data_IF_197503114617
#
_entry.id   IF_197503114617
#
_cell.length_a   1.000
_cell.length_b   1.000
_cell.length_c   1.000
_cell.angle_alpha   90.00
_cell.angle_beta   90.00
_cell.angle_gamma   90.00
#
_symmetry.space_group_name_H-M   'P 1'
#
loop_
_entity.id
_entity.type
_entity.pdbx_description
1 polymer ?
#
# COMPACT_ATOMS: atom_id res chain seq x y z
N UNK A 1 4.09 -8.93 -0.35
CA UNK A 1 5.38 -7.93 0.26
C UNK A 1 5.38 -7.00 -0.71
N UNK A 2 5.73 -6.25 -0.25
CA UNK A 2 5.71 -4.70 -1.39
C UNK A 2 6.88 -4.91 -2.06
N UNK A 3 7.97 -5.73 -1.56
CA UNK A 3 9.05 -5.72 -2.18
C UNK A 3 10.00 -6.91 -2.11
N UNK A 4 11.15 -7.66 -2.23
CA UNK A 4 11.39 -8.70 -1.81
C UNK A 4 13.46 -8.61 -1.47
N UNK A 5 13.66 -9.56 -0.71
CA UNK A 5 14.76 -9.62 -0.20
C UNK A 5 15.94 -8.83 -1.29
N UNK A 6 16.18 -10.21 -2.01
CA UNK A 6 17.02 -9.62 -3.06
C UNK A 6 17.20 -7.98 -3.88
N UNK A 7 15.94 -7.44 -3.38
CA UNK A 7 16.00 -5.70 -3.63
C UNK A 7 16.89 -4.97 -3.04
N UNK A 8 16.12 -5.37 -1.54
CA UNK A 8 16.49 -4.46 -0.76
C UNK A 8 18.51 -4.99 -0.55
N UNK A 9 18.74 -6.52 -0.57
CA UNK A 9 20.13 -6.62 -0.47
C UNK A 9 20.91 -5.30 -1.50
N UNK A 10 20.07 -5.82 -2.95
CA UNK A 10 20.67 -4.89 -4.22
C UNK A 10 20.93 -3.32 -3.61
N UNK A 11 19.71 -2.66 -3.01
CA UNK A 11 20.04 -1.70 -2.48
C UNK A 11 20.91 -1.13 -1.27
N UNK A 12 21.10 -2.28 -0.67
CA UNK A 12 21.83 -1.46 0.41
C UNK A 12 23.48 -2.12 0.41
N UNK A 13 24.00 -2.79 -0.69
CA UNK A 13 25.11 -3.29 -1.22
C UNK A 13 25.61 -4.17 -0.78
N UNK A 14 24.72 -5.51 -0.13
CA UNK A 14 24.63 -6.58 0.16
C UNK A 14 24.91 -7.79 -0.88
N UNK A 15 25.60 -8.60 -1.22
CA UNK A 15 25.84 -9.74 -1.68
C UNK A 15 24.05 -10.63 -1.32
N UNK A 16 23.58 -10.60 -2.94
CA UNK A 16 22.67 -11.58 -3.11
C UNK A 16 22.71 -12.75 -2.12
N UNK A 17 24.05 -13.33 -2.09
CA UNK A 17 24.15 -15.25 -1.75
C UNK A 17 24.37 -15.04 -0.33
N UNK A 18 24.69 -13.76 0.67
CA UNK A 18 24.69 -13.52 1.83
C UNK A 18 23.48 -13.46 2.66
N UNK A 19 22.87 -14.68 3.08
CA UNK A 19 21.88 -14.86 3.95
C UNK A 19 21.52 -14.69 5.41
N UNK A 20 22.58 -14.48 6.38
CA UNK A 20 23.22 -14.11 7.58
C UNK A 20 22.01 -13.27 8.11
N UNK A 21 21.26 -12.13 7.10
CA UNK A 21 20.31 -11.21 7.70
C UNK A 21 18.77 -11.50 7.38
N UNK A 22 18.87 -12.29 6.23
CA UNK A 22 17.56 -12.57 5.52
C UNK A 22 16.52 -13.11 6.53
N UNK A 23 16.67 -13.60 7.30
CA UNK A 23 15.23 -13.62 8.04
C UNK A 23 14.81 -12.11 9.13
N UNK A 24 15.89 -11.22 9.30
CA UNK A 24 15.43 -9.75 9.37
C UNK A 24 15.47 -8.66 8.95
N UNK A 25 15.85 -9.14 7.26
CA UNK A 25 15.35 -8.06 6.17
C UNK A 25 13.42 -8.70 5.58
N UNK A 26 13.54 -9.67 5.87
CA UNK A 26 12.03 -10.33 5.82
C UNK A 26 11.69 -9.89 6.69
N UNK A 27 11.77 -9.39 7.95
CA UNK A 27 11.22 -9.15 9.21
C UNK A 27 10.76 -7.44 8.78
N UNK A 28 11.34 -6.83 8.71
CA UNK A 28 11.51 -5.26 7.87
C UNK A 28 10.48 -4.83 6.89
N UNK A 29 10.51 -5.65 5.51
CA UNK A 29 9.86 -5.52 4.41
C UNK A 29 8.51 -5.82 5.03
N UNK A 30 8.19 -7.25 5.92
CA UNK A 30 6.88 -7.23 5.98
C UNK A 30 6.16 -6.02 7.18
N UNK A 31 7.09 -5.72 7.98
CA UNK A 31 6.75 -4.29 8.98
C UNK A 31 6.22 -2.86 8.15
N UNK A 32 7.33 -2.66 7.19
CA UNK A 32 7.28 -1.56 6.40
C UNK A 32 5.77 -2.14 5.05
N UNK A 33 5.81 -3.02 4.82
CA UNK A 33 4.60 -3.13 3.71
C UNK A 33 3.13 -3.17 4.54
N UNK A 34 3.73 -3.61 5.72
CA UNK A 34 2.22 -3.59 6.96
C UNK A 34 2.21 -2.02 6.86
N UNK A 35 3.00 -0.62 7.16
CA UNK A 35 2.80 0.50 7.60
C UNK A 35 2.56 1.06 6.36
N UNK A 36 2.84 0.88 5.03
CA UNK A 36 2.50 1.29 3.69
C UNK A 36 0.99 1.24 3.75
N UNK A 37 0.63 -0.11 3.74
CA UNK A 37 -0.96 -0.29 3.50
C UNK A 37 -1.77 0.22 4.84
N UNK A 38 -1.39 0.64 6.08
CA UNK A 38 -1.86 1.24 6.68
C UNK A 38 -2.01 2.83 6.40
N UNK A 39 -0.89 3.74 6.18
CA UNK A 39 -0.81 4.74 5.26
C UNK A 39 -2.11 5.23 4.21
N UNK A 40 -1.45 4.39 3.65
CA UNK A 40 -2.62 4.13 2.11
C UNK A 40 -3.77 3.66 2.41
N UNK A 41 -4.46 3.11 3.63
CA UNK A 41 -5.73 2.74 3.80
C UNK A 41 -6.19 2.02 2.94
N UNK A 42 -5.19 0.92 2.18
CA UNK A 42 -5.80 0.49 1.31
C UNK A 42 -5.19 -1.11 1.18
N UNK A 43 -4.95 -2.28 0.83
CA UNK A 43 -4.49 -3.41 0.08
C UNK A 43 -3.81 -3.08 -1.26
N UNK A 44 -2.12 -3.50 -1.28
CA UNK A 44 -1.65 -3.80 -2.67
C UNK A 44 -1.87 -5.01 -3.17
N UNK A 45 -2.58 -5.87 -2.77
CA UNK A 45 -2.09 -7.10 -3.26
C UNK A 45 -3.07 -7.74 -3.90
N UNK A 46 -3.04 -8.21 -5.30
CA UNK A 46 -4.28 -7.99 -6.21
C UNK A 46 -5.34 -9.46 -5.44
N UNK A 47 -6.12 -9.50 -5.26
CA UNK A 47 -7.28 -10.27 -4.88
C UNK A 47 -8.32 -10.25 -4.31
N UNK A 48 -9.64 -11.02 -4.56
CA UNK A 48 -10.97 -10.54 -4.59
C UNK A 48 -11.39 -10.12 -3.07
N UNK A 49 -11.44 -9.02 -3.10
CA UNK A 49 -12.12 -7.91 -1.80
C UNK A 49 -13.85 -8.22 -1.77
N UNK A 50 -14.41 -8.29 -0.56
CA UNK A 50 -15.98 -7.52 -0.53
C UNK A 50 -16.26 -6.22 0.41
N UNK A 51 -16.58 -5.64 0.39
CA UNK A 51 -16.49 -4.36 0.64
C UNK A 51 -18.40 -3.88 1.02
N UNK A 52 -18.85 -3.54 1.67
CA UNK A 52 -19.81 -3.02 2.28
C UNK A 52 -19.94 -1.45 2.55
N UNK A 53 -20.86 -1.23 1.84
CA UNK A 53 -20.45 0.09 1.61
C UNK A 53 -21.90 1.34 1.50
N UNK A 54 -21.86 2.48 1.85
CA UNK A 54 -23.06 3.36 2.55
C UNK A 54 -23.40 3.81 0.84
N UNK A 55 -24.89 3.73 0.93
CA UNK A 55 -25.15 4.15 -0.36
C UNK A 55 -25.21 5.62 -0.05
N UNK A 56 -24.92 6.83 -1.32
CA UNK A 56 -25.49 8.37 -1.17
C UNK A 56 -26.19 8.83 -2.18
N UNK A 57 -26.68 8.05 -2.63
CA UNK A 57 -27.47 8.55 -3.60
C UNK A 57 -26.99 9.58 -4.86
N UNK A 58 -25.79 8.98 -5.15
CA UNK A 58 -24.62 9.24 -6.15
C UNK A 58 -24.83 8.26 -7.31
N UNK A 59 -24.07 8.67 -8.52
CA UNK A 59 -24.30 8.02 -9.39
C UNK A 59 -22.94 7.29 -9.58
N UNK A 60 -21.93 7.53 -8.45
CA UNK A 60 -20.59 7.48 -8.17
C UNK A 60 -20.07 6.41 -6.77
N UNK A 61 -20.04 5.41 -6.58
CA UNK A 61 -19.34 4.63 -5.44
C UNK A 61 -17.93 4.49 -5.44
N UNK A 62 -17.18 5.00 -4.27
CA UNK A 62 -15.56 4.88 -4.34
C UNK A 62 -15.46 3.33 -3.41
N UNK A 63 -14.45 2.43 -4.44
CA UNK A 63 -14.28 1.49 -3.61
C UNK A 63 -12.63 1.50 -3.16
N UNK A 64 -12.47 0.82 -2.12
CA UNK A 64 -11.05 1.04 -1.47
C UNK A 64 -10.10 0.65 -1.84
N UNK A 65 -10.29 -0.93 -2.61
CA UNK A 65 -9.02 -1.00 -3.29
C UNK A 65 -8.76 -1.02 -5.20
N UNK A 66 -7.67 -0.47 -5.51
CA UNK A 66 -7.58 -0.31 -6.92
C UNK A 66 -6.03 -0.18 -7.60
N UNK A 67 -5.94 -0.70 -8.96
CA UNK A 67 -7.01 -1.21 -10.21
C UNK A 67 -8.25 -2.24 -9.73
N UNK A 68 -9.28 -2.25 -10.29
CA UNK A 68 -10.43 -2.84 -10.10
C UNK A 68 -10.24 -3.47 -11.40
N UNK A 69 -10.31 -4.91 -11.46
CA UNK A 69 -10.11 -5.76 -12.62
C UNK A 69 -11.65 -6.08 -13.06
N UNK A 70 -12.73 -7.14 -12.04
CA UNK A 70 -13.88 -6.86 -12.34
C UNK A 70 -14.66 -7.35 -11.06
N UNK A 71 -16.24 -7.22 -10.75
CA UNK A 71 -16.53 -7.75 -9.76
C UNK A 71 -18.64 -8.00 -10.04
N UNK A 72 -18.91 -8.03 -8.98
CA UNK A 72 -20.70 -8.09 -8.73
C UNK A 72 -20.54 -7.11 -7.46
N UNK A 73 -21.46 -5.76 -7.60
CA UNK A 73 -22.21 -5.21 -6.98
C UNK A 73 -23.89 -5.29 -6.50
N UNK A 74 -24.30 -5.61 -5.56
CA UNK A 74 -25.45 -6.24 -4.64
C UNK A 74 -26.33 -4.82 -3.72
N UNK A 75 -26.96 -4.47 -4.48
CA UNK A 75 -28.61 -3.32 -3.84
C UNK A 75 -29.46 -3.58 -4.00
N UNK A 76 -30.45 -3.73 -3.01
CA UNK A 76 -31.63 -3.96 -3.08
C UNK A 76 -32.31 -5.78 -3.91
N UNK A 77 -31.16 -6.10 -3.81
CA UNK A 77 -31.28 -7.71 -4.41
C UNK A 77 -31.32 -7.80 -5.86
N UNK A 78 -31.37 -6.58 -6.54
CA UNK A 78 -30.54 -6.20 -7.73
C UNK A 78 -28.79 -6.76 -8.06
N UNK A 79 -28.57 -7.12 -8.86
CA UNK A 79 -26.81 -7.62 -8.98
C UNK A 79 -26.34 -6.40 -10.09
N UNK A 80 -25.46 -5.47 -10.00
CA UNK A 80 -24.75 -5.03 -11.06
C UNK A 80 -23.04 -5.68 -11.46
N UNK A 81 -22.89 -5.40 -12.33
CA UNK A 81 -21.61 -5.87 -12.95
C UNK A 81 -20.62 -4.51 -12.37
N UNK A 82 -19.56 -5.05 -12.24
CA UNK A 82 -18.10 -4.10 -11.75
C UNK A 82 -17.35 -3.85 -12.86
N UNK A 83 -17.23 -2.71 -13.45
CA UNK A 83 -16.52 -2.77 -15.07
C UNK A 83 -15.05 -2.79 -14.73
N UNK A 84 -13.83 -3.06 -15.11
CA UNK A 84 -12.58 -2.75 -14.49
C UNK A 84 -12.43 -1.02 -14.84
N UNK A 85 -11.33 -0.78 -13.95
CA UNK A 85 -11.01 0.71 -13.92
C UNK A 85 -9.89 1.01 -12.91
N UNK A 86 -9.11 1.94 -13.57
CA UNK A 86 -7.50 2.19 -12.52
C UNK A 86 -8.33 2.83 -11.02
N UNK A 87 -9.43 3.86 -10.99
CA UNK A 87 -9.67 5.14 -9.84
C UNK A 87 -10.08 4.12 -8.75
N UNK A 88 -10.87 3.17 -9.19
CA UNK A 88 -11.80 2.44 -8.02
C UNK A 88 -13.16 3.10 -7.83
N UNK A 89 -13.35 2.96 -9.06
CA UNK A 89 -14.86 4.15 -8.98
C UNK A 89 -15.55 3.47 -9.79
N UNK A 90 -16.75 3.00 -9.07
CA UNK A 90 -18.10 2.54 -10.01
C UNK A 90 -19.09 3.90 -10.53
N UNK A 91 -19.38 3.27 -11.92
CA UNK A 91 -20.78 4.42 -11.90
C UNK A 91 -22.08 3.51 -12.15
N UNK A 92 -22.89 4.21 -11.67
CA UNK A 92 -24.27 3.50 -12.01
C UNK A 92 -25.19 4.41 -12.60
N UNK A 93 -25.47 4.16 -13.73
CA UNK A 93 -26.47 5.82 -14.84
C UNK A 93 -27.74 6.25 -13.23
N UNK A 94 -28.41 5.00 -12.92
CA UNK A 94 -29.55 4.92 -12.10
C UNK A 94 -29.50 5.57 -10.45
N UNK A 95 -28.03 5.61 -10.22
CA UNK A 95 -27.58 6.19 -8.77
C UNK A 95 -27.86 5.28 -8.26
N UNK A 96 -26.93 5.08 -7.19
CA UNK A 96 -26.45 3.90 -5.63
C UNK A 96 -27.90 4.88 -5.01
N UNK A 97 -28.80 3.81 -4.58
CA UNK A 97 -30.02 3.95 -3.70
C UNK A 97 -29.07 4.25 -1.93
N UNK A 98 -29.24 5.44 -1.42
CA UNK A 98 -29.21 6.08 -0.48
C UNK A 98 -29.58 5.53 1.18
N UNK A 99 -28.68 5.00 1.81
CA UNK A 99 -28.76 4.22 2.83
C UNK A 99 -27.63 3.87 3.16
N UNK A 100 -27.11 3.10 4.66
CA UNK A 100 -26.24 2.93 5.09
C UNK A 100 -26.03 1.33 5.09
N UNK A 101 -24.99 0.85 4.52
CA UNK A 101 -24.37 -0.38 4.51
C UNK A 101 -25.57 -1.36 3.49
N UNK A 102 -25.68 -0.62 2.75
CA UNK A 102 -26.77 -1.31 1.57
C UNK A 102 -26.64 -1.61 0.25
N UNK A 103 -24.81 -1.46 0.00
CA UNK A 103 -24.43 -1.97 -1.30
C UNK A 103 -23.18 -2.86 -0.49
N UNK A 104 -23.26 -4.19 -1.47
CA UNK A 104 -22.21 -5.06 -0.77
C UNK A 104 -21.59 -5.12 -2.12
N UNK A 105 -20.24 -5.34 -2.49
CA UNK A 105 -19.57 -4.89 -3.57
C UNK A 105 -18.75 -6.09 -3.43
N UNK A 106 -18.53 -6.98 -4.39
CA UNK A 106 -17.38 -8.40 -4.54
C UNK A 106 -16.46 -7.65 -5.45
N UNK A 107 -15.55 -7.69 -5.38
CA UNK A 107 -14.67 -7.23 -6.75
C UNK A 107 -13.50 -7.94 -6.39
N UNK A 108 -12.84 -7.90 -8.08
CA UNK A 108 -11.22 -8.45 -7.85
C UNK A 108 -10.37 -6.89 -8.32
N UNK A 109 -9.46 -6.54 -7.10
CA UNK A 109 -8.79 -5.55 -7.46
C UNK A 109 -7.15 -5.53 -6.83
N UNK A 110 -6.23 -4.77 -6.69
CA UNK A 110 -4.73 -4.67 -6.63
C UNK A 110 -3.76 -4.78 -7.78
N UNK A 111 -2.37 -5.21 -7.03
CA UNK A 111 -1.32 -5.10 -7.95
C UNK A 111 -1.06 -6.76 -7.47
N UNK A 112 -0.36 -7.27 -8.37
CA UNK A 112 0.64 -8.79 -8.69
C UNK A 112 1.56 -7.99 -7.84
N UNK A 113 1.94 -8.58 -6.62
CA UNK A 113 3.13 -8.04 -5.66
C UNK A 113 4.86 -8.58 -6.36
N UNK A 114 6.11 -7.96 -5.95
CA UNK A 114 6.98 -8.31 -6.13
C UNK A 114 7.31 -9.61 -5.57
N UNK A 115 6.91 -9.84 -4.56
CA UNK A 115 6.86 -11.33 -3.72
C UNK A 115 5.56 -12.83 -4.39
N UNK A 116 4.98 -12.22 -5.39
CA UNK A 116 3.83 -12.65 -5.81
C UNK A 116 4.20 -13.13 -7.27
N UNK A 117 5.56 -12.84 -7.88
CA UNK A 117 5.19 -12.39 -9.17
C UNK A 117 6.15 -13.80 -10.15
N UNK A 118 5.54 -14.32 -11.50
CA UNK A 118 5.54 -15.24 -11.70
C UNK A 118 5.12 -15.22 -13.01
N UNK A 119 5.83 -16.43 -14.26
CA UNK A 119 5.74 -16.41 -15.30
C UNK A 119 3.79 -15.89 -16.26
N UNK A 120 3.36 -16.58 -15.49
CA UNK A 120 1.88 -16.82 -15.69
C UNK A 120 1.06 -15.46 -15.05
N UNK A 121 1.75 -14.80 -14.04
CA UNK A 121 1.15 -13.56 -13.75
C UNK A 121 1.91 -12.45 -12.99
N UNK A 122 2.35 -11.97 -14.26
CA UNK A 122 4.12 -10.97 -13.74
C UNK A 122 3.35 -9.83 -12.43
N UNK A 123 4.15 -9.26 -11.81
CA UNK A 123 4.59 -8.11 -10.98
C UNK A 123 3.90 -6.88 -11.90
N UNK A 124 3.03 -6.42 -10.92
CA UNK A 124 1.75 -5.12 -11.54
C UNK A 124 2.46 -3.88 -10.87
N UNK A 125 2.80 -4.26 -9.66
CA UNK A 125 2.94 -3.37 -8.60
C UNK A 125 3.91 -1.86 -8.80
N UNK A 126 3.33 -0.73 -9.34
CA UNK A 126 4.48 0.66 -9.12
C UNK A 126 5.33 0.87 -8.87
N UNK A 127 6.55 1.29 -9.24
CA UNK A 127 7.60 0.84 -8.71
C UNK A 127 8.02 2.29 -8.04
N UNK A 128 7.03 3.34 -7.56
CA UNK A 128 7.12 4.18 -6.94
C UNK A 128 6.58 3.57 -5.19
N UNK A 129 5.98 2.78 -5.28
CA UNK A 129 5.33 2.15 -4.39
C UNK A 129 6.12 0.81 -3.37
N UNK A 130 7.04 0.25 -4.57
CA UNK A 130 8.46 -0.95 -4.07
C UNK A 130 9.35 -0.14 -3.68
N UNK A 131 9.48 1.77 -4.23
CA UNK A 131 10.93 2.51 -4.10
C UNK A 131 10.34 2.68 -2.26
N UNK A 132 9.01 3.40 -2.20
CA UNK A 132 8.61 3.82 -1.17
C UNK A 132 8.68 2.76 0.32
N UNK A 133 8.75 1.63 0.04
CA UNK A 133 8.85 0.28 0.45
C UNK A 133 10.36 0.27 1.24
N UNK A 134 11.04 0.52 0.00
CA UNK A 134 12.70 -0.30 0.05
C UNK A 134 13.09 1.34 1.22
N UNK A 135 12.69 2.38 1.03
CA UNK A 135 13.33 3.91 1.59
C UNK A 135 12.85 3.26 3.14
N UNK A 136 11.46 3.19 3.61
CA UNK A 136 11.32 2.59 4.71
C UNK A 136 11.95 1.67 5.24
N UNK A 137 11.93 0.28 4.75
CA UNK A 137 13.11 -0.71 5.27
C UNK A 137 14.09 0.24 5.90
N UNK A 138 14.71 0.76 4.99
CA UNK A 138 16.07 1.56 5.19
C UNK A 138 16.28 2.33 6.28
N UNK A 139 15.12 2.73 6.47
CA UNK A 139 14.87 3.73 7.53
C UNK A 139 14.56 3.06 8.77
N UNK A 140 14.13 2.43 8.78
CA UNK A 140 13.84 1.11 9.92
C UNK A 140 15.47 0.35 10.45
N UNK A 141 16.28 0.19 9.19
CA UNK A 141 17.53 -0.64 9.69
C UNK A 141 18.14 0.64 9.99
N UNK A 142 18.28 2.08 9.65
CA UNK A 142 19.03 3.07 10.32
C UNK A 142 18.89 3.39 11.39
N UNK A 143 17.54 3.10 12.24
CA UNK A 143 17.04 3.75 13.10
C UNK A 143 16.61 3.02 14.09
N UNK A 144 17.05 1.51 14.34
CA UNK A 144 16.03 0.39 14.81
C UNK A 144 16.00 0.80 16.11
N UNK A 145 16.76 1.66 16.78
CA UNK A 145 16.18 2.27 18.48
C UNK A 145 15.38 3.73 18.70
N UNK A 146 15.60 4.79 17.75
CA UNK A 146 14.99 5.86 17.40
C UNK A 146 13.92 5.91 18.27
N UNK A 147 13.57 5.41 19.03
CA UNK A 147 12.64 5.94 19.88
C UNK A 147 13.16 7.27 20.61
N UNK A 148 12.93 8.24 20.59
CA UNK A 148 13.14 9.88 21.51
C UNK A 148 14.98 10.00 21.77
N UNK A 149 15.84 9.68 20.70
CA UNK A 149 17.01 10.60 20.36
C UNK A 149 17.14 11.96 19.70
N UNK A 150 16.95 12.74 20.25
CA UNK A 150 16.24 13.84 19.64
C UNK A 150 18.08 14.92 19.39
N UNK A 151 18.90 14.45 19.99
CA UNK A 151 20.02 15.32 19.57
C UNK A 151 21.20 14.34 20.21
N UNK A 152 22.05 14.14 19.23
CA UNK A 152 23.58 13.57 19.67
C UNK A 152 24.58 14.71 19.46
N UNK A 153 25.85 14.75 20.05
CA UNK A 153 26.62 15.89 20.45
C UNK A 153 27.79 15.24 20.42
N UNK A 154 28.50 14.87 19.15
CA UNK A 154 30.13 14.18 18.76
C UNK A 154 31.07 15.67 18.82
N UNK A 155 31.66 15.65 20.06
CA UNK A 155 32.58 17.01 20.17
C UNK A 155 32.25 17.94 19.66
N UNK A 156 32.26 19.46 18.58
CA UNK A 156 32.12 20.47 18.15
C UNK A 156 30.99 20.77 17.56
N UNK A 157 30.73 19.31 16.68
CA UNK A 157 29.80 19.37 15.70
C UNK A 157 28.80 19.04 16.24
N UNK A 158 27.30 19.45 16.46
CA UNK A 158 25.93 19.42 16.67
C UNK A 158 25.38 19.05 15.48
N UNK A 159 24.81 18.21 15.50
CA UNK A 159 23.56 17.48 14.13
C UNK A 159 22.63 17.66 14.96
N UNK A 160 21.51 18.85 14.21
CA UNK A 160 19.82 18.41 14.91
C UNK A 160 19.52 17.56 13.61
N UNK A 161 19.22 16.28 14.08
CA UNK A 161 18.32 15.50 12.79
C UNK A 161 16.77 16.70 13.40
N UNK A 162 16.48 17.07 11.82
CA UNK A 162 14.82 17.22 12.11
C UNK A 162 14.02 16.16 12.57
N UNK A 163 12.77 16.73 12.62
CA UNK A 163 11.17 15.81 13.29
C UNK A 163 11.48 14.25 12.88
N UNK A 164 12.82 13.52 12.56
CA UNK A 164 12.71 11.79 12.10
C UNK A 164 12.14 10.85 12.92
N UNK A 165 10.99 11.15 13.57
CA UNK A 165 9.88 10.64 14.20
C UNK A 165 8.69 9.85 13.31
N UNK A 166 8.73 10.42 12.01
CA UNK A 166 8.00 10.14 10.88
C UNK A 166 8.51 8.91 10.00
N UNK A 167 7.94 7.07 10.46
CA UNK A 167 8.11 6.36 9.56
C UNK A 167 8.78 6.22 8.19
N UNK A 168 7.40 7.53 7.66
CA UNK A 168 7.65 8.38 6.24
C UNK A 168 7.89 9.02 6.03
N UNK A 169 9.41 9.48 5.65
CA UNK A 169 10.13 10.83 5.03
C UNK A 169 8.91 11.48 4.14
N UNK A 170 9.36 12.76 4.00
CA UNK A 170 8.20 13.59 3.04
C UNK A 170 8.79 12.54 1.90
N UNK A 171 9.84 12.29 1.40
CA UNK A 171 9.97 11.79 -0.06
C UNK A 171 9.21 10.41 -0.22
N UNK A 172 9.18 9.44 1.13
CA UNK A 172 8.25 8.77 0.94
C UNK A 172 6.63 8.73 0.93
N UNK A 173 6.37 10.01 1.13
CA UNK A 173 4.96 10.36 1.54
C UNK A 173 4.48 10.89 -0.13
N UNK A 174 5.51 11.87 -1.03
CA UNK A 174 5.42 12.08 -2.28
C UNK A 174 5.31 10.81 -3.00
N UNK A 175 6.23 9.74 -2.64
CA UNK A 175 5.92 8.34 -3.73
C UNK A 175 4.74 7.82 -3.61
N UNK A 176 3.92 7.93 -2.53
CA UNK A 176 2.98 7.28 -2.34
C UNK A 176 1.51 8.27 -1.93
N UNK A 177 1.63 9.13 -2.24
CA UNK A 177 0.72 10.31 -2.03
C UNK A 177 -0.59 9.89 -3.58
N UNK A 178 -0.49 9.15 -4.75
CA UNK A 178 -1.53 9.29 -6.03
C UNK A 178 -1.73 7.89 -5.10
N UNK A 179 -1.41 7.01 -4.60
CA UNK A 179 -2.00 5.74 -4.27
C UNK A 179 -2.54 5.97 -2.64
N UNK A 180 -2.64 6.67 -2.08
CA UNK A 180 -3.73 6.66 -0.94
C UNK A 180 -4.82 6.58 -1.17
N UNK A 181 -5.68 5.67 -0.46
CA UNK A 181 -7.03 5.09 -0.25
C UNK A 181 -7.38 6.86 0.04
N UNK A 182 -8.82 6.56 -0.82
CA UNK A 182 -10.04 7.67 -0.62
C UNK A 182 -10.35 7.21 0.39
N UNK A 183 -11.10 8.30 1.17
CA UNK A 183 -12.32 8.27 2.33
C UNK A 183 -13.71 7.66 2.13
N UNK A 184 -13.73 6.37 2.20
CA UNK A 184 -15.21 6.05 1.83
C UNK A 184 -15.74 5.77 3.24
#
# INVERSE_FOLDING_TARGET
>A
MLTTIEKVKSQLGILIEDTSEDINLNMYILAASQAIESFCRRSFKKQTYTEVLDGSGSSFLVLRNFPVFSGLATMDKEEFDVEANEDGILFLPKGWNTGQRNITVRYEAGYVLPGDDSVDNPRTLPEAVEVACIFVVQGMLQNPTAIGVKSERVGDISVTYGDTDALFSSTVQALLAPYVGRWV
#
